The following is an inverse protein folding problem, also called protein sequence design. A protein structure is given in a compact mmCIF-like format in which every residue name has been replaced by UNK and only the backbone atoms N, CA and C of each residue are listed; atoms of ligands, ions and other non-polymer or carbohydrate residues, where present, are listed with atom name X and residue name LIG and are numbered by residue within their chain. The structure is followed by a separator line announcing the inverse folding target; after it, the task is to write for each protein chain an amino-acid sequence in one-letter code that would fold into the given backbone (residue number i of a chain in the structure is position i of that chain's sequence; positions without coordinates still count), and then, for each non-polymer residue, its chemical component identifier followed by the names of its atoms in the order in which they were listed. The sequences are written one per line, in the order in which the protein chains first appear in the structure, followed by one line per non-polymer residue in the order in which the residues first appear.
data_IF_731163833979
#
_entry.id   IF_731163833979
#
_cell.length_a   1.000
_cell.length_b   1.000
_cell.length_c   1.000
_cell.angle_alpha   90.00
_cell.angle_beta   90.00
_cell.angle_gamma   90.00
#
_symmetry.space_group_name_H-M   'P 1'
#
loop_
_entity.id
_entity.type
_entity.pdbx_description
1 polymer ?
#
# COMPACT_ATOMS: atom_id res chain seq x y z
N UNK A 1 -5.68 2.75 -0.34
CA UNK A 1 -5.12 2.84 -0.76
C UNK A 1 -5.86 3.05 -2.28
N UNK A 2 -5.63 4.24 -2.54
CA UNK A 2 -6.58 4.33 -4.08
C UNK A 2 -5.71 3.59 -5.02
N UNK A 3 -5.98 2.67 -6.34
CA UNK A 3 -4.91 2.36 -7.18
C UNK A 3 -4.76 3.06 -8.48
N UNK A 4 -3.19 3.44 -8.77
CA UNK A 4 -2.51 4.02 -9.55
C UNK A 4 -3.17 4.35 -11.19
N UNK A 5 -4.51 3.58 -11.26
CA UNK A 5 -5.03 3.59 -13.22
C UNK A 5 -5.63 4.67 -13.37
N UNK A 6 -6.98 5.33 -11.93
CA UNK A 6 -7.34 6.54 -12.79
C UNK A 6 -6.71 7.82 -13.12
N UNK A 7 -6.46 8.44 -14.00
CA UNK A 7 -6.84 9.30 -14.64
C UNK A 7 -7.02 10.98 -13.64
N UNK A 8 -6.04 11.60 -13.93
CA UNK A 8 -6.30 13.07 -13.33
C UNK A 8 -7.82 13.61 -13.67
N UNK A 9 -8.74 13.42 -14.18
CA UNK A 9 -9.96 13.64 -13.83
C UNK A 9 -10.64 13.05 -13.89
N UNK A 10 -10.73 11.45 -13.57
CA UNK A 10 -11.11 10.84 -12.70
C UNK A 10 -11.06 11.35 -11.00
N UNK A 11 -9.90 11.26 -10.80
CA UNK A 11 -9.67 12.11 -9.39
C UNK A 11 -10.25 13.43 -9.27
N UNK A 12 -10.07 14.18 -10.21
CA UNK A 12 -11.26 15.77 -10.38
C UNK A 12 -12.61 14.99 -9.81
N UNK A 13 -13.14 14.43 -10.75
CA UNK A 13 -14.58 13.71 -10.56
C UNK A 13 -14.76 13.41 -9.09
N UNK A 14 -14.03 12.20 -8.78
CA UNK A 14 -14.25 11.39 -7.23
C UNK A 14 -13.90 12.93 -6.33
N UNK A 15 -13.05 13.95 -6.61
CA UNK A 15 -12.88 14.87 -5.54
C UNK A 15 -13.93 15.68 -5.48
N UNK A 16 -14.98 16.14 -6.63
CA UNK A 16 -16.00 17.29 -6.51
C UNK A 16 -17.33 16.15 -6.25
N UNK A 17 -17.21 15.29 -5.81
CA UNK A 17 -17.97 14.04 -5.66
C UNK A 17 -18.10 13.45 -3.92
N UNK A 18 -17.11 13.84 -3.20
CA UNK A 18 -16.65 13.11 -1.84
C UNK A 18 -16.96 14.21 -1.06
N UNK A 19 -16.91 13.86 0.28
CA UNK A 19 -16.94 15.28 1.58
C UNK A 19 -16.08 14.70 2.12
N UNK A 20 -15.66 16.13 2.54
CA UNK A 20 -14.16 16.36 3.37
C UNK A 20 -13.42 15.29 4.25
N UNK A 21 -14.54 14.73 4.75
CA UNK A 21 -14.33 13.47 5.56
C UNK A 21 -13.63 12.36 4.86
N UNK A 22 -14.31 12.15 3.86
CA UNK A 22 -13.96 11.11 2.63
C UNK A 22 -11.83 11.38 2.23
N UNK A 23 -11.88 12.52 1.49
CA UNK A 23 -11.02 12.49 1.88
C UNK A 23 -9.32 12.27 2.48
N UNK A 24 -9.76 13.16 4.03
CA UNK A 24 -8.91 12.76 4.52
C UNK A 24 -8.31 11.39 4.86
N UNK A 25 -9.04 10.79 4.35
CA UNK A 25 -8.88 8.77 4.58
C UNK A 25 -8.22 8.33 3.08
N UNK A 26 -8.17 9.32 2.10
CA UNK A 26 -7.60 8.53 1.00
C UNK A 26 -5.61 8.66 1.00
N UNK A 27 -5.41 7.65 0.23
CA UNK A 27 -4.05 7.46 -0.30
C UNK A 27 -4.01 7.53 -1.72
N UNK A 28 -3.07 8.91 -2.06
CA UNK A 28 -3.15 8.60 -3.73
C UNK A 28 -1.54 7.35 -4.18
N UNK A 29 -2.09 6.76 -4.74
CA UNK A 29 -0.61 5.24 -5.09
C UNK A 29 0.20 5.44 -6.27
N UNK A 30 1.53 5.06 -6.51
CA UNK A 30 2.24 5.69 -7.20
C UNK A 30 3.62 4.60 -7.29
N UNK A 31 4.01 4.35 -8.54
CA UNK A 31 5.68 3.89 -8.42
C UNK A 31 6.43 4.66 -8.66
N UNK A 32 7.18 4.03 -9.31
CA UNK A 32 9.20 5.04 -9.07
C UNK A 32 8.96 5.90 -10.32
N UNK A 33 8.68 5.73 -11.49
CA UNK A 33 8.75 6.07 -12.69
C UNK A 33 8.44 7.55 -12.75
N UNK A 34 9.21 8.36 -13.72
CA UNK A 34 8.90 10.17 -13.99
C UNK A 34 7.51 10.19 -14.17
N UNK A 35 6.81 9.23 -14.80
CA UNK A 35 5.68 9.80 -15.27
C UNK A 35 4.44 9.71 -14.18
N UNK A 36 4.37 8.27 -13.35
CA UNK A 36 3.70 8.39 -12.20
C UNK A 36 4.36 9.24 -11.09
N UNK A 37 5.24 9.86 -11.08
CA UNK A 37 5.53 10.91 -9.84
C UNK A 37 4.95 12.18 -10.60
N UNK A 38 5.01 12.93 -11.90
CA UNK A 38 4.43 13.71 -12.12
C UNK A 38 2.68 13.51 -12.56
N UNK A 39 2.61 12.64 -12.76
CA UNK A 39 0.64 12.30 -12.40
C UNK A 39 0.29 12.34 -11.39
N UNK A 40 1.23 11.90 -10.29
CA UNK A 40 0.56 11.73 -8.57
C UNK A 40 0.76 13.73 -8.38
N UNK A 41 1.89 14.16 -8.61
CA UNK A 41 1.92 15.88 -8.42
C UNK A 41 0.49 16.31 -8.73
N UNK A 42 0.33 15.93 -10.29
CA UNK A 42 -1.21 16.72 -10.38
C UNK A 42 -2.39 16.25 -9.89
N UNK A 43 -2.53 15.11 -9.16
CA UNK A 43 -3.48 14.35 -8.30
C UNK A 43 -3.08 15.40 -7.59
N UNK A 44 -2.33 15.50 -6.58
CA UNK A 44 -2.11 16.08 -5.00
C UNK A 44 -2.36 17.18 -5.38
N UNK A 45 -2.05 17.86 -6.29
CA UNK A 45 -2.32 19.38 -6.34
C UNK A 45 -4.22 19.92 -6.77
N UNK A 46 -4.55 19.12 -7.12
CA UNK A 46 -6.20 19.20 -7.05
C UNK A 46 -6.93 19.63 -5.93
N UNK A 47 -6.38 18.90 -4.71
CA UNK A 47 -7.19 19.23 -3.57
C UNK A 47 -5.75 18.82 -2.64
N UNK A 48 -5.84 20.54 -1.14
CA UNK A 48 -4.77 19.85 -0.33
C UNK A 48 -4.98 18.85 0.87
N UNK A 49 -6.74 18.69 0.48
CA UNK A 49 -7.21 17.67 1.96
C UNK A 49 -6.39 15.86 1.31
N UNK A 50 -5.84 16.00 0.37
CA UNK A 50 -5.15 14.79 -0.34
C UNK A 50 -4.01 14.83 0.52
N UNK A 51 -4.17 14.05 1.88
CA UNK A 51 -2.87 14.24 2.98
C UNK A 51 -1.62 13.03 2.74
N UNK A 52 -2.16 12.01 2.34
CA UNK A 52 -1.46 10.80 2.04
C UNK A 52 -0.88 10.04 0.80
N UNK A 53 0.24 9.87 0.50
CA UNK A 53 0.99 9.04 -0.84
C UNK A 53 1.42 7.72 -0.21
N UNK A 54 1.03 7.20 -1.26
CA UNK A 54 1.28 5.32 -1.41
C UNK A 54 2.64 5.31 -2.56
N UNK A 55 3.45 5.17 -1.74
CA UNK A 55 4.40 4.79 -2.89
C UNK A 55 5.13 3.23 -2.65
N UNK A 56 4.37 2.52 -4.15
CA UNK A 56 4.49 0.86 -3.66
C UNK A 56 5.09 0.31 -5.06
N UNK A 57 6.07 -0.51 -4.53
CA UNK A 57 6.74 -1.60 -5.78
C UNK A 57 7.41 -3.29 -5.07
N UNK A 58 7.35 -3.62 -5.59
CA UNK A 58 7.07 -5.47 -4.89
C UNK A 58 8.39 -5.32 -4.82
N UNK A 59 9.63 -4.73 -4.56
CA UNK A 59 10.61 -5.02 -4.18
C UNK A 59 11.29 -3.61 -3.05
N UNK A 60 10.91 -3.22 -1.91
CA UNK A 60 11.40 -1.93 -1.48
C UNK A 60 12.92 -1.88 -1.06
N UNK A 61 13.78 -2.95 -1.25
CA UNK A 61 14.99 -2.86 -1.18
C UNK A 61 16.25 -2.37 -1.91
N UNK A 62 15.23 -1.95 -2.78
CA UNK A 62 16.35 -1.48 -4.16
C UNK A 62 17.01 0.57 -3.69
N UNK A 63 18.09 0.49 -3.72
CA UNK A 63 18.84 1.83 -3.68
C UNK A 63 17.51 2.77 -4.50
N UNK A 64 17.40 2.51 -4.98
CA UNK A 64 16.25 3.28 -6.30
C UNK A 64 14.98 3.44 -5.62
N UNK A 65 14.76 2.69 -4.96
CA UNK A 65 13.27 2.65 -4.17
C UNK A 65 13.77 4.12 -2.85
N UNK A 66 14.82 4.07 -2.27
CA UNK A 66 15.08 4.53 -1.56
C UNK A 66 15.38 6.53 -1.75
N UNK A 67 16.17 6.19 -2.80
CA UNK A 67 16.70 7.73 -3.46
C UNK A 67 15.12 8.11 -3.98
N UNK A 68 13.99 6.92 -4.30
CA UNK A 68 12.47 7.90 -4.79
C UNK A 68 11.76 8.77 -3.72
N UNK A 69 11.90 7.65 -1.90
CA UNK A 69 11.34 8.68 -1.05
C UNK A 69 11.61 9.21 -1.03
N UNK A 70 13.01 9.45 -0.60
CA UNK A 70 13.91 10.75 -0.36
C UNK A 70 13.57 12.30 -1.48
N UNK A 71 13.11 11.82 -2.86
CA UNK A 71 12.76 12.75 -3.62
C UNK A 71 11.10 13.20 -3.59
N UNK A 72 10.50 11.85 -3.14
CA UNK A 72 9.03 12.53 -3.20
C UNK A 72 8.68 12.94 -1.48
N UNK A 73 10.11 12.82 -0.43
CA UNK A 73 9.50 13.75 0.85
C UNK A 73 10.03 15.13 0.56
N UNK A 74 10.88 15.25 -0.43
CA UNK A 74 11.61 16.92 -0.77
C UNK A 74 9.93 17.31 -1.38
N UNK A 75 9.95 16.73 -2.24
CA UNK A 75 8.52 17.52 -3.31
C UNK A 75 7.08 17.61 -2.25
N UNK A 76 7.10 16.67 -1.43
CA UNK A 76 5.65 16.77 -0.51
C UNK A 76 6.09 16.63 0.93
N UNK A 77 6.63 17.48 1.54
CA UNK A 77 7.28 17.64 3.02
C UNK A 77 6.32 17.44 4.19
N UNK A 78 4.77 17.72 3.68
CA UNK A 78 3.77 17.90 4.58
C UNK A 78 2.62 16.72 4.49
N UNK A 79 2.92 16.06 3.08
CA UNK A 79 2.20 14.95 3.40
C UNK A 79 2.55 13.69 4.03
N UNK A 80 1.67 12.91 4.30
CA UNK A 80 2.31 11.13 5.10
C UNK A 80 2.37 10.43 4.15
N UNK A 81 3.54 9.68 3.73
CA UNK A 81 4.39 8.57 2.91
C UNK A 81 4.22 7.80 3.62
N UNK A 82 3.24 6.85 2.72
CA UNK A 82 3.77 5.22 2.85
C UNK A 82 3.97 4.74 2.04
N UNK A 83 5.30 3.51 2.40
CA UNK A 83 6.31 3.45 1.02
C UNK A 83 6.55 1.83 2.02
N UNK A 84 6.67 1.22 0.41
CA UNK A 84 7.00 0.12 0.44
C UNK A 84 7.07 -1.14 -0.64
N UNK A 85 7.35 -2.13 -0.65
CA UNK A 85 7.28 -3.50 0.08
C UNK A 85 8.79 -3.73 0.88
N UNK A 86 8.90 -4.34 2.32
CA UNK A 86 9.63 -4.84 3.07
C UNK A 86 9.07 -5.65 3.88
N UNK A 87 10.13 -6.29 4.36
CA UNK A 87 9.61 -7.17 5.55
C UNK A 87 10.82 -7.24 6.66
N UNK A 88 11.58 -6.53 6.73
CA UNK A 88 12.83 -6.31 7.90
C UNK A 88 13.01 -5.39 8.60
N UNK A 89 13.67 -5.51 9.12
CA UNK A 89 13.77 -3.91 10.16
C UNK A 89 14.29 -3.02 9.78
N UNK A 90 15.78 -3.71 9.44
CA UNK A 90 16.70 -2.57 8.76
C UNK A 90 16.63 -1.90 7.59
N UNK A 91 15.45 -2.57 6.55
CA UNK A 91 14.99 -2.16 5.01
C UNK A 91 13.78 -0.99 6.00
N UNK A 92 13.32 -1.26 6.73
CA UNK A 92 12.36 -0.52 7.94
C UNK A 92 12.42 0.88 8.48
N UNK A 93 13.77 0.84 9.15
CA UNK A 93 14.42 2.18 9.31
C UNK A 93 14.92 2.74 8.52
N UNK A 94 15.68 2.33 7.63
CA UNK A 94 16.42 3.33 5.85
C UNK A 94 15.19 3.46 5.37
N UNK A 95 13.74 3.22 5.35
CA UNK A 95 12.86 4.00 4.57
C UNK A 95 12.43 5.01 5.83
N UNK A 96 12.16 4.74 6.86
CA UNK A 96 11.42 5.92 7.69
C UNK A 96 12.64 7.05 7.77
N UNK A 97 14.28 7.00 7.82
CA UNK A 97 15.14 7.85 7.75
C UNK A 97 14.74 8.76 6.32
N UNK A 98 14.79 7.95 5.65
CA UNK A 98 14.54 8.68 4.20
C UNK A 98 13.50 9.04 3.65
N UNK A 99 12.35 9.42 4.85
CA UNK A 99 11.29 9.82 4.80
C UNK A 99 9.93 9.60 4.95
N UNK A 100 9.66 8.56 4.99
CA UNK A 100 8.85 7.60 5.08
C UNK A 100 7.99 7.89 6.31
N UNK A 101 6.86 8.31 6.23
CA UNK A 101 6.08 7.89 7.57
C UNK A 101 5.69 6.56 8.12
N UNK A 102 5.33 5.70 7.31
CA UNK A 102 4.45 4.51 7.29
C UNK A 102 5.21 3.55 6.58
N UNK A 103 5.45 2.51 7.03
CA UNK A 103 6.14 1.38 5.83
C UNK A 103 5.27 0.04 5.87
N UNK A 104 5.12 -0.07 4.07
CA UNK A 104 3.89 -1.53 4.16
C UNK A 104 4.96 -2.58 4.21
N UNK A 105 4.35 -3.14 4.68
CA UNK A 105 5.28 -4.26 5.63
C UNK A 105 4.63 -5.95 4.61
N UNK A 106 5.25 -6.38 3.73
CA UNK A 106 4.53 -7.80 3.47
C UNK A 106 5.44 -8.24 2.26
N UNK A 107 6.24 -9.21 1.93
CA UNK A 107 6.68 -9.56 0.83
C UNK A 107 6.17 -11.43 0.15
N UNK A 108 5.51 -11.60 -0.53
CA UNK A 108 4.67 -12.76 -1.11
C UNK A 108 3.61 -13.28 0.27
N UNK A 109 2.55 -12.48 0.79
CA UNK A 109 2.14 -12.78 2.02
C UNK A 109 0.88 -12.94 0.98
N UNK A 110 0.10 -12.10 0.00
CA UNK A 110 -0.77 -11.94 -0.65
C UNK A 110 -1.72 -12.83 -1.21
N UNK A 111 -3.53 -13.37 -1.17
CA UNK A 111 -4.00 -14.08 -1.53
C UNK A 111 -3.72 -14.81 -3.02
N UNK A 112 -3.36 -13.53 -4.16
CA UNK A 112 -3.18 -13.84 -5.32
C UNK A 112 -1.80 -13.53 -5.98
N UNK A 113 -0.49 -13.73 -4.86
CA UNK A 113 0.44 -12.91 -4.79
C UNK A 113 1.19 -14.73 -5.56
N UNK A 114 2.53 -14.80 -6.14
CA UNK A 114 3.02 -15.96 -6.46
C UNK A 114 4.43 -15.73 -6.38
N UNK A 115 4.57 -14.68 -5.73
CA UNK A 115 6.30 -14.21 -5.90
C UNK A 115 7.15 -15.37 -4.76
N UNK A 116 6.49 -16.18 -3.76
CA UNK A 116 7.22 -16.85 -2.83
C UNK A 116 7.56 -17.98 -4.15
N UNK A 117 6.42 -18.60 -4.69
CA UNK A 117 6.66 -20.18 -5.33
C UNK A 117 7.22 -19.55 -6.77
N UNK A 118 7.41 -18.34 -7.40
CA UNK A 118 8.21 -18.44 -8.72
C UNK A 118 10.01 -18.06 -8.44
N UNK A 119 10.02 -17.45 -7.09
CA UNK A 119 11.51 -16.75 -6.55
C UNK A 119 11.94 -17.14 -5.42
N UNK A 120 11.05 -17.87 -4.52
CA UNK A 120 11.83 -18.36 -3.23
C UNK A 120 11.58 -17.11 -2.18
N UNK A 121 11.24 -16.23 -2.70
CA UNK A 121 11.38 -14.80 -1.85
C UNK A 121 10.42 -14.87 -0.68
N UNK A 122 10.42 -14.54 0.72
CA UNK A 122 9.20 -14.15 0.93
C UNK A 122 9.78 -14.04 2.66
N UNK A 123 8.70 -13.63 3.61
CA UNK A 123 9.08 -13.83 4.76
C UNK A 123 7.63 -14.35 5.50
N UNK A 124 7.62 -14.62 6.89
CA UNK A 124 6.20 -14.86 7.62
C UNK A 124 5.60 -13.74 8.52
N UNK A 125 4.49 -13.21 7.39
CA UNK A 125 3.65 -11.93 8.14
C UNK A 125 4.03 -11.79 9.08
N UNK A 126 3.56 -12.66 10.24
CA UNK A 126 3.21 -11.85 11.41
C UNK A 126 4.62 -11.80 12.54
N UNK A 127 6.24 -12.71 12.13
CA UNK A 127 7.61 -12.37 12.03
C UNK A 127 7.56 -11.06 11.26
N UNK A 128 7.27 -10.67 10.24
CA UNK A 128 7.67 -9.78 9.36
C UNK A 128 7.20 -8.09 10.66
N UNK A 129 5.47 -8.29 10.80
CA UNK A 129 5.11 -7.84 11.21
C UNK A 129 5.58 -7.09 12.79
N UNK A 130 5.99 -7.71 13.76
CA UNK A 130 6.80 -8.15 14.59
C UNK A 130 8.52 -7.07 14.58
N UNK A 131 9.32 -8.05 14.17
CA UNK A 131 10.44 -7.35 13.63
C UNK A 131 10.30 -5.83 12.75
N UNK A 132 9.13 -5.18 12.23
CA UNK A 132 9.29 -4.05 11.54
C UNK A 132 8.42 -2.52 12.05
N UNK A 133 7.50 -3.53 13.58
CA UNK A 133 7.08 -2.94 14.72
C UNK A 133 7.97 -2.23 15.22
N UNK A 134 8.48 -3.00 15.53
CA UNK A 134 9.55 -2.76 16.83
C UNK A 134 10.46 -1.63 15.85
N UNK A 135 11.13 -2.15 15.04
CA UNK A 135 12.53 -0.98 14.14
C UNK A 135 11.46 0.27 13.79
N UNK A 136 9.70 0.34 13.70
CA UNK A 136 9.51 1.26 12.98
C UNK A 136 9.53 2.96 14.36
N UNK A 137 8.57 2.11 15.44
CA UNK A 137 7.94 2.68 16.75
C UNK A 137 9.58 3.09 17.03
N UNK A 138 10.77 2.37 17.09
CA UNK A 138 11.58 3.00 17.67
C UNK A 138 11.97 4.14 17.16
N UNK A 139 12.03 4.58 16.01
CA UNK A 139 12.32 6.25 15.15
C UNK A 139 10.76 7.11 15.36
N UNK A 140 9.67 6.66 15.99
CA UNK A 140 8.78 7.07 15.78
C UNK A 140 7.71 6.78 14.59
N UNK A 141 8.41 6.12 13.41
CA UNK A 141 7.45 5.62 12.58
C UNK A 141 6.06 4.47 13.19
N UNK A 142 5.52 4.78 11.71
CA UNK A 142 4.26 3.65 11.99
C UNK A 142 4.56 2.69 10.70
N UNK A 143 3.70 1.20 10.91
CA UNK A 143 3.84 0.15 9.88
C UNK A 143 2.61 -0.16 9.14
N UNK A 144 2.36 -0.36 8.18
CA UNK A 144 0.71 -1.13 8.04
C UNK A 144 1.12 -3.09 7.35
N UNK A 145 0.76 -3.48 7.98
CA UNK A 145 0.64 -5.12 7.33
C UNK A 145 -0.12 -5.23 6.26
N UNK A 146 0.89 -5.29 5.27
CA UNK A 146 -0.03 -6.16 3.67
C UNK A 146 0.02 -7.22 2.87
N UNK A 147 -1.32 -7.82 3.72
CA UNK A 147 -1.28 -8.88 2.99
C UNK A 147 -1.36 -10.19 3.74
N UNK A 148 -2.09 -11.60 3.21
CA UNK A 148 -2.05 -12.43 3.98
C UNK A 148 -4.00 -12.92 5.22
N UNK A 149 -3.91 -11.67 5.28
CA UNK A 149 -5.34 -11.56 6.02
C UNK A 149 -6.55 -12.51 5.24
N UNK A 150 -6.83 -13.24 6.34
CA UNK A 150 -8.46 -14.29 5.52
C UNK A 150 -9.25 -13.90 6.00
N UNK A 151 -9.31 -13.64 7.49
CA UNK A 151 -10.13 -13.65 8.71
C UNK A 151 -9.98 -12.42 9.40
N UNK A 152 -10.91 -11.98 10.00
CA UNK A 152 -10.74 -10.94 11.21
C UNK A 152 -9.85 -11.39 12.43
N UNK A 153 -9.46 -12.64 12.44
CA UNK A 153 -8.83 -12.68 13.66
C UNK A 153 -7.55 -12.65 12.97
N UNK A 154 -6.95 -12.61 11.71
CA UNK A 154 -5.99 -12.62 11.59
C UNK A 154 -5.33 -11.03 11.15
N UNK A 155 -6.84 -10.21 11.41
CA UNK A 155 -6.47 -8.87 10.96
C UNK A 155 -6.26 -8.49 13.31
N UNK A 156 -6.54 -9.28 13.56
CA UNK A 156 -6.29 -9.14 15.09
C UNK A 156 -5.31 -9.26 15.75
N UNK A 157 -4.64 -10.26 15.29
CA UNK A 157 -3.16 -10.76 15.01
C UNK A 157 -2.43 -9.85 15.00
N UNK A 158 -2.24 -9.02 13.43
CA UNK A 158 -1.61 -8.13 12.95
C UNK A 158 -1.54 -6.66 13.37
N UNK A 159 -2.60 -6.25 14.13
CA UNK A 159 -2.58 -5.58 15.02
C UNK A 159 -2.00 -6.08 16.79
N UNK A 160 -2.12 -6.78 16.96
CA UNK A 160 -1.54 -7.51 17.85
C UNK A 160 0.17 -7.92 18.16
N UNK A 161 0.76 -8.28 16.84
CA UNK A 161 1.40 -7.90 16.69
C UNK A 161 2.61 -6.91 15.92
N UNK A 162 1.72 -5.74 16.75
CA UNK A 162 2.49 -4.08 16.72
C UNK A 162 2.11 -3.32 15.92
N UNK A 163 1.24 -3.69 14.48
CA UNK A 163 0.82 -3.53 13.23
C UNK A 163 0.08 -2.16 13.58
N UNK A 164 0.58 -0.86 13.13
CA UNK A 164 -0.62 0.40 13.34
C UNK A 164 -2.15 0.53 11.91
N UNK A 165 -1.64 -0.31 11.18
CA UNK A 165 -2.63 -0.55 9.83
C UNK A 165 -2.69 -1.53 9.55
N UNK A 166 -3.45 -2.38 8.99
CA UNK A 166 -4.01 -3.70 8.53
C UNK A 166 -4.57 -3.37 6.65
N UNK A 167 -3.78 -3.62 5.69
CA UNK A 167 -4.26 -3.58 4.45
C UNK A 167 -4.76 -4.98 3.75
N UNK A 168 -6.13 -4.77 3.30
CA UNK A 168 -6.80 -5.78 2.79
C UNK A 168 -7.13 -6.34 1.31
N UNK A 169 -6.86 -6.93 0.71
CA UNK A 169 -6.98 -7.05 -0.32
C UNK A 169 -8.19 -8.40 -0.84
N UNK A 170 -7.74 -9.54 -0.59
CA UNK A 170 -8.73 -10.63 -0.83
C UNK A 170 -9.90 -10.86 0.22
N UNK A 171 -10.06 -10.05 0.84
CA UNK A 171 -11.11 -10.07 1.90
C UNK A 171 -11.72 -8.90 1.35
N UNK A 172 -11.18 -8.02 1.00
CA UNK A 172 -12.39 -6.89 0.15
C UNK A 172 -12.81 -7.02 -1.23
N UNK A 173 -12.32 -7.86 -1.84
CA UNK A 173 -12.44 -8.52 -3.20
C UNK A 173 -14.23 -9.22 -3.32
N UNK A 174 -14.94 -9.22 -4.42
CA UNK A 174 -15.89 -10.28 -4.66
C UNK A 174 -17.27 -9.16 -3.96
N UNK A 175 -17.09 -8.13 -3.28
CA UNK A 175 -18.31 -6.97 -2.94
C UNK A 175 -18.50 -6.14 -4.53
N UNK A 176 -19.89 -5.74 -4.19
CA UNK A 176 -20.38 -4.93 -5.16
C UNK A 176 -19.70 -3.88 -5.39
N UNK A 177 -18.78 -2.94 -4.85
CA UNK A 177 -17.73 -1.85 -5.11
C UNK A 177 -16.61 -2.28 -5.62
N UNK A 178 -16.65 -3.82 -5.99
CA UNK A 178 -14.92 -4.45 -6.06
C UNK A 178 -14.83 -4.19 -7.42
N UNK A 179 -14.10 -3.55 -8.00
CA UNK A 179 -13.92 -3.46 -9.80
C UNK A 179 -13.66 -4.44 -10.62
N UNK A 180 -13.74 -5.90 -10.15
CA UNK A 180 -13.77 -7.25 -10.84
C UNK A 180 -14.69 -7.15 -11.96
N UNK A 181 -14.33 -7.99 -12.65
CA UNK A 181 -15.91 -8.30 -13.48
C UNK A 181 -16.09 -9.63 -12.95
N UNK A 182 -17.35 -9.77 -13.28
CA UNK A 182 -18.59 -10.86 -12.50
C UNK A 182 -18.44 -11.76 -13.91
N UNK A 183 -18.22 -13.01 -13.41
CA UNK A 183 -18.48 -14.38 -14.46
C UNK A 183 -19.34 -15.14 -14.00
N UNK A 184 -19.69 -15.86 -14.72
CA UNK A 184 -21.02 -16.99 -14.46
C UNK A 184 -20.32 -18.67 -14.76
N UNK A 185 -19.97 -19.14 -13.59
CA UNK A 185 -19.57 -21.02 -14.16
C UNK A 185 -20.27 -21.36 -13.65
N UNK A 186 -20.79 -22.29 -13.95
CA UNK A 186 -22.31 -23.62 -13.29
C UNK A 186 -23.23 -23.05 -12.86
N UNK A 187 -23.86 -21.65 -13.00
CA UNK A 187 -24.76 -21.11 -12.20
C UNK A 187 -24.53 -20.53 -11.03
N UNK A 188 -22.59 -20.51 -10.83
CA UNK A 188 -22.71 -19.69 -9.75
C UNK A 188 -21.96 -18.49 -10.31
N UNK A 189 -21.76 -17.15 -8.98
CA UNK A 189 -21.51 -16.09 -9.80
C UNK A 189 -20.11 -15.47 -8.85
N UNK A 190 -19.33 -15.63 -9.80
CA UNK A 190 -17.88 -15.33 -9.11
C UNK A 190 -16.94 -13.99 -9.70
N UNK A 191 -16.13 -13.25 -9.08
CA UNK A 191 -15.81 -11.72 -9.26
C UNK A 191 -13.94 -12.17 -9.93
N UNK A 192 -14.03 -11.60 -10.74
CA UNK A 192 -12.52 -11.98 -11.12
C UNK A 192 -11.49 -10.71 -10.10
N UNK A 193 -10.66 -11.55 -9.28
CA UNK A 193 -9.67 -10.92 -8.42
C UNK A 193 -7.84 -11.15 -9.12
N UNK A 194 -7.10 -10.16 -9.01
CA UNK A 194 -5.72 -10.94 -9.95
C UNK A 194 -4.84 -10.05 -8.71
N UNK A 195 -3.72 -10.52 -8.86
CA UNK A 195 -2.47 -9.68 -8.50
C UNK A 195 -1.93 -8.57 -9.41
N UNK A 196 -1.62 -7.71 -9.28
CA UNK A 196 -1.12 -6.11 -9.70
C UNK A 196 0.41 -6.91 -10.85
N UNK A 197 0.79 -7.95 -10.73
CA UNK A 197 1.51 -8.75 -11.21
C UNK A 197 1.49 -9.51 -11.83
N UNK A 198 -0.08 -10.13 -12.22
CA UNK A 198 -0.46 -10.72 -12.86
C UNK A 198 -0.63 -10.71 -14.43
#
# INVERSE_FOLDING_TARGET
AVHKHYSVEEWQAFINNSSADVLKHVMVSTGTSDADFEKTKQILDLNPALNFVCIDVANGYSEHFVQFVAKAREAWPTKTICAGNVVTGEMCEELILSGADIVKVGIGPGSVCTTRVKTGVGYPQLSAVIECADAAHGLGGMIVSDGGCTTPGDVAKAFGGGADFVMLGGMLAGHEESGGRIVEENGEKFMLFYGMSS
#
